data_IF_533719216563
#
_entry.id   IF_533719216563
#
_cell.length_a   1.000
_cell.length_b   1.000
_cell.length_c   1.000
_cell.angle_alpha   90.00
_cell.angle_beta   90.00
_cell.angle_gamma   90.00
#
_symmetry.space_group_name_H-M   'P 1'
#
loop_
_entity.id
_entity.type
_entity.pdbx_description
1 polymer ?
#
# COMPACT_ATOMS: atom_id res chain seq x y z
N UNK A 1 -56.27 -100.91 66.52
CA UNK A 1 -54.38 -100.30 67.34
C UNK A 1 -53.56 -100.31 66.16
N UNK A 2 -53.67 -101.05 64.47
CA UNK A 2 -52.87 -100.99 63.88
C UNK A 2 -52.78 -99.96 63.28
N UNK A 3 -54.06 -99.10 62.56
CA UNK A 3 -53.87 -97.73 62.20
C UNK A 3 -53.10 -96.79 62.80
N UNK A 4 -53.16 -96.58 63.61
CA UNK A 4 -52.35 -95.32 64.71
C UNK A 4 -50.82 -95.77 64.64
N UNK A 5 -50.40 -97.14 64.47
CA UNK A 5 -48.93 -97.78 64.23
C UNK A 5 -48.04 -97.64 63.41
N UNK A 6 -49.50 -97.50 61.98
CA UNK A 6 -48.94 -97.48 60.52
C UNK A 6 -48.93 -96.04 60.74
N UNK A 7 -49.26 -94.91 60.99
CA UNK A 7 -49.20 -93.69 60.92
C UNK A 7 -48.13 -92.82 61.25
N UNK A 8 -47.68 -93.81 62.85
CA UNK A 8 -46.56 -93.40 63.65
C UNK A 8 -45.01 -93.60 62.50
N UNK A 9 -45.21 -94.88 62.00
CA UNK A 9 -44.44 -95.68 60.99
C UNK A 9 -43.98 -94.71 59.89
N UNK A 10 -45.31 -94.11 59.23
CA UNK A 10 -44.95 -93.41 58.06
C UNK A 10 -45.01 -92.10 58.20
N UNK A 11 -44.96 -91.30 59.41
CA UNK A 11 -44.57 -89.66 59.55
C UNK A 11 -43.03 -89.70 59.74
N UNK A 12 -42.89 -90.94 61.03
CA UNK A 12 -41.43 -91.36 61.32
C UNK A 12 -40.72 -91.57 59.86
N UNK A 13 -40.67 -92.18 58.69
CA UNK A 13 -40.28 -92.38 57.75
C UNK A 13 -40.29 -91.12 56.91
N UNK A 14 -41.10 -90.83 56.34
CA UNK A 14 -41.31 -88.88 56.21
C UNK A 14 -40.47 -87.82 56.80
N UNK A 15 -40.91 -88.08 58.16
CA UNK A 15 -39.43 -87.31 58.72
C UNK A 15 -38.03 -87.22 58.55
N UNK A 16 -37.63 -88.53 58.41
CA UNK A 16 -36.24 -89.31 58.22
C UNK A 16 -36.35 -88.72 56.90
N UNK A 17 -36.49 -88.85 55.80
CA UNK A 17 -36.67 -88.37 54.34
C UNK A 17 -36.37 -87.28 54.41
N UNK A 18 -37.08 -86.17 55.18
CA UNK A 18 -37.21 -84.51 54.41
C UNK A 18 -35.55 -84.39 54.99
N UNK A 19 -35.47 -84.71 56.93
CA UNK A 19 -34.57 -84.30 57.22
C UNK A 19 -33.51 -84.41 56.52
N UNK A 20 -33.00 -85.90 55.14
CA UNK A 20 -32.22 -86.37 55.13
C UNK A 20 -32.23 -85.33 53.40
N UNK A 21 -32.93 -84.69 53.16
CA UNK A 21 -33.25 -83.52 52.04
C UNK A 21 -33.06 -82.44 52.24
N UNK A 22 -32.94 -82.16 53.42
CA UNK A 22 -32.32 -80.53 54.05
C UNK A 22 -30.69 -80.98 54.36
N UNK A 23 -30.16 -82.04 54.76
CA UNK A 23 -29.31 -82.63 54.81
C UNK A 23 -28.41 -82.26 53.35
N UNK A 24 -28.78 -82.92 52.37
CA UNK A 24 -28.20 -82.96 51.22
C UNK A 24 -28.30 -81.50 50.66
N UNK A 25 -29.11 -80.68 50.98
CA UNK A 25 -29.40 -79.08 50.21
C UNK A 25 -28.08 -79.02 51.42
N UNK A 26 -28.15 -78.45 52.50
CA UNK A 26 -27.09 -78.40 53.32
C UNK A 26 -25.70 -78.55 52.74
N UNK A 27 -25.42 -80.02 52.10
CA UNK A 27 -24.34 -80.23 52.12
C UNK A 27 -23.63 -79.48 50.63
N UNK A 28 -24.67 -79.79 49.81
CA UNK A 28 -24.32 -78.99 48.46
C UNK A 28 -24.08 -77.71 48.63
N UNK A 29 -25.22 -76.97 49.28
CA UNK A 29 -24.52 -75.36 49.50
C UNK A 29 -23.14 -75.24 50.29
N UNK A 30 -22.90 -76.26 51.29
CA UNK A 30 -21.35 -76.14 51.81
C UNK A 30 -20.66 -76.69 50.24
N UNK A 31 -20.77 -77.18 49.73
CA UNK A 31 -20.02 -77.74 48.87
C UNK A 31 -19.95 -76.47 47.31
N UNK A 32 -20.85 -75.70 46.94
CA UNK A 32 -20.99 -74.90 46.59
C UNK A 32 -20.13 -73.81 46.83
N UNK A 33 -19.78 -73.67 48.27
CA UNK A 33 -19.60 -72.24 48.96
C UNK A 33 -18.41 -72.62 48.88
N UNK A 34 -17.47 -74.01 49.25
CA UNK A 34 -16.14 -74.63 49.09
C UNK A 34 -15.64 -74.12 48.09
N UNK A 35 -16.68 -74.67 46.83
CA UNK A 35 -15.81 -74.98 45.33
C UNK A 35 -15.70 -73.23 45.06
N UNK A 36 -16.44 -72.25 45.31
CA UNK A 36 -16.78 -70.93 45.23
C UNK A 36 -15.24 -70.24 46.18
N UNK A 37 -15.08 -70.36 47.26
CA UNK A 37 -13.73 -69.78 47.80
C UNK A 37 -12.55 -70.50 47.47
N UNK A 38 -12.33 -71.92 46.83
CA UNK A 38 -11.12 -72.17 46.42
C UNK A 38 -10.83 -71.54 44.68
N UNK A 39 -11.97 -71.31 43.96
CA UNK A 39 -11.86 -70.66 42.90
C UNK A 39 -11.55 -69.52 42.80
N UNK A 40 -12.03 -68.83 43.96
CA UNK A 40 -11.39 -67.59 44.47
C UNK A 40 -9.66 -67.08 44.59
N UNK A 41 -9.89 -68.04 45.66
CA UNK A 41 -8.16 -68.54 46.33
C UNK A 41 -7.17 -68.61 45.11
N UNK A 42 -7.82 -69.83 44.06
CA UNK A 42 -6.67 -69.96 42.92
C UNK A 42 -6.25 -68.71 41.89
N UNK A 43 -7.61 -67.96 41.92
CA UNK A 43 -7.73 -66.97 41.20
C UNK A 43 -6.73 -65.74 41.65
N UNK A 44 -7.02 -65.43 43.09
CA UNK A 44 -6.20 -64.35 43.53
C UNK A 44 -4.80 -64.79 43.52
N UNK A 45 -4.60 -65.91 43.70
CA UNK A 45 -3.43 -66.76 43.34
C UNK A 45 -2.60 -66.34 42.31
N UNK A 46 -3.37 -66.79 40.97
CA UNK A 46 -2.66 -66.47 39.66
C UNK A 46 -2.61 -64.92 39.47
N UNK A 47 -3.54 -64.12 39.86
CA UNK A 47 -3.20 -62.64 40.07
C UNK A 47 -2.59 -62.01 40.77
N UNK A 48 -2.11 -62.47 41.78
CA UNK A 48 -0.99 -62.21 42.83
C UNK A 48 0.70 -62.63 42.58
N UNK A 49 0.26 -63.37 41.26
CA UNK A 49 1.50 -64.02 40.93
C UNK A 49 3.05 -62.87 41.08
N UNK A 50 3.80 -62.93 41.79
CA UNK A 50 4.80 -62.30 41.79
C UNK A 50 5.47 -62.00 39.55
N UNK A 51 5.11 -63.00 38.87
CA UNK A 51 5.59 -62.73 37.92
C UNK A 51 4.36 -61.54 36.84
N UNK A 52 3.16 -61.95 37.34
CA UNK A 52 2.32 -61.04 36.77
C UNK A 52 2.52 -59.76 37.50
N UNK A 53 3.02 -59.10 38.75
CA UNK A 53 2.84 -58.56 38.98
C UNK A 53 3.92 -57.23 38.90
N UNK A 54 5.33 -57.83 38.34
CA UNK A 54 6.61 -57.46 37.26
C UNK A 54 6.47 -57.49 36.14
N UNK A 55 5.43 -58.10 35.11
CA UNK A 55 4.89 -57.47 34.01
C UNK A 55 3.90 -56.54 34.27
N UNK A 56 2.85 -56.31 35.21
CA UNK A 56 2.32 -55.46 35.31
C UNK A 56 3.14 -53.59 35.07
N UNK A 57 3.89 -54.01 35.87
CA UNK A 57 5.02 -52.99 36.76
C UNK A 57 6.15 -52.31 34.95
N UNK A 58 6.52 -53.27 34.38
CA UNK A 58 6.99 -53.55 33.36
C UNK A 58 6.16 -52.51 32.62
N UNK A 59 4.68 -52.99 32.07
CA UNK A 59 3.99 -52.04 31.46
C UNK A 59 3.44 -51.13 31.60
N UNK A 60 3.26 -50.69 33.13
CA UNK A 60 2.79 -49.61 33.64
C UNK A 60 4.41 -48.35 33.36
N UNK A 61 5.62 -48.56 33.36
CA UNK A 61 6.65 -47.99 32.94
C UNK A 61 6.74 -47.58 31.94
N UNK A 62 6.57 -48.77 30.53
CA UNK A 62 6.50 -48.53 29.59
C UNK A 62 5.06 -47.15 29.13
N UNK A 63 3.72 -47.44 29.22
CA UNK A 63 3.23 -46.62 29.15
C UNK A 63 3.59 -45.16 29.35
N UNK A 64 3.92 -44.95 30.69
CA UNK A 64 4.73 -43.90 30.74
C UNK A 64 5.98 -43.37 30.33
N UNK A 65 6.69 -43.92 30.11
CA UNK A 65 7.89 -43.69 29.23
C UNK A 65 7.13 -43.34 27.71
N UNK A 66 6.58 -44.38 27.15
CA UNK A 66 6.42 -43.68 25.97
C UNK A 66 5.03 -42.50 25.94
N UNK A 67 4.48 -42.10 27.07
CA UNK A 67 3.78 -40.94 26.96
C UNK A 67 4.62 -39.48 27.35
N UNK A 68 5.51 -39.93 27.87
CA UNK A 68 7.06 -38.72 28.14
C UNK A 68 7.71 -38.90 27.02
N UNK A 69 8.06 -39.73 25.87
CA UNK A 69 8.41 -39.03 25.35
C UNK A 69 8.29 -39.01 24.14
N UNK A 70 6.60 -39.05 23.93
CA UNK A 70 5.38 -38.32 22.61
C UNK A 70 5.76 -36.64 23.24
N UNK A 71 5.71 -36.47 24.88
CA UNK A 71 5.28 -34.92 25.18
C UNK A 71 6.94 -34.35 24.96
N UNK A 72 8.09 -35.44 25.22
CA UNK A 72 9.55 -34.65 24.49
C UNK A 72 9.50 -34.40 22.90
N UNK A 73 9.09 -35.30 22.03
CA UNK A 73 9.24 -35.54 20.76
C UNK A 73 8.49 -33.87 20.24
N UNK A 74 7.34 -33.90 20.56
CA UNK A 74 6.37 -32.75 20.47
C UNK A 74 6.96 -31.51 21.12
N UNK A 75 7.54 -31.10 22.19
CA UNK A 75 8.26 -30.12 22.80
C UNK A 75 9.15 -29.80 22.14
N UNK A 76 10.19 -30.68 21.60
CA UNK A 76 11.28 -30.88 21.00
C UNK A 76 11.18 -30.49 19.19
N UNK A 77 10.42 -30.82 18.50
CA UNK A 77 9.91 -30.09 17.69
C UNK A 77 9.08 -28.58 17.14
N UNK A 78 8.23 -28.46 18.41
CA UNK A 78 7.99 -26.88 18.76
C UNK A 78 9.17 -26.21 18.89
N UNK A 79 10.00 -26.60 19.84
CA UNK A 79 11.19 -25.57 20.11
C UNK A 79 12.27 -25.87 18.84
N UNK A 80 12.11 -26.29 18.16
CA UNK A 80 12.60 -26.75 16.58
C UNK A 80 12.45 -25.35 15.63
N UNK A 81 10.79 -25.83 15.86
CA UNK A 81 9.95 -24.62 14.65
C UNK A 81 10.41 -23.53 15.43
N UNK A 82 10.01 -22.74 16.60
CA UNK A 82 10.37 -21.36 17.13
C UNK A 82 11.68 -21.02 16.92
N UNK A 83 12.58 -21.88 17.20
CA UNK A 83 14.10 -21.62 16.85
C UNK A 83 13.93 -21.21 14.86
N UNK A 84 13.64 -22.19 14.27
CA UNK A 84 14.05 -21.95 12.57
C UNK A 84 12.88 -20.31 12.51
N UNK A 85 11.56 -20.19 12.96
CA UNK A 85 11.46 -18.82 12.73
C UNK A 85 11.75 -17.79 12.79
N UNK A 86 12.42 -17.76 14.57
CA UNK A 86 12.98 -16.61 15.03
C UNK A 86 14.32 -16.36 14.36
N UNK A 87 14.97 -17.02 14.21
CA UNK A 87 16.45 -17.14 13.26
C UNK A 87 16.15 -16.34 12.04
N UNK A 88 14.90 -16.67 11.34
CA UNK A 88 14.74 -16.39 9.76
C UNK A 88 14.05 -15.24 10.04
N UNK A 89 13.00 -14.92 11.45
CA UNK A 89 13.14 -13.55 11.39
C UNK A 89 13.60 -12.40 11.56
N UNK A 90 14.92 -12.86 12.10
CA UNK A 90 15.98 -12.09 13.10
C UNK A 90 16.81 -11.72 11.73
N UNK A 91 17.20 -12.28 11.30
CA UNK A 91 18.18 -12.48 9.89
C UNK A 91 17.78 -11.18 8.70
N UNK A 92 16.03 -11.87 8.39
CA UNK A 92 15.22 -10.42 8.10
C UNK A 92 15.54 -9.23 8.06
N UNK A 93 15.35 -9.37 9.79
CA UNK A 93 15.15 -7.97 10.37
C UNK A 93 16.46 -7.08 10.06
N UNK A 94 17.35 -7.90 10.61
CA UNK A 94 19.51 -7.21 10.45
C UNK A 94 19.00 -6.96 9.27
N UNK A 95 18.80 -7.73 7.77
CA UNK A 95 19.20 -7.26 6.61
C UNK A 95 18.08 -6.34 6.03
N UNK A 96 17.46 -6.19 6.23
CA UNK A 96 15.80 -5.26 5.84
C UNK A 96 16.95 -4.06 6.98
N UNK A 97 17.05 -4.28 7.86
CA UNK A 97 17.73 -2.56 8.93
C UNK A 97 19.13 -2.23 7.95
N UNK A 98 20.22 -3.14 7.67
CA UNK A 98 20.91 -3.07 6.72
C UNK A 98 20.89 -1.95 5.42
N UNK A 99 19.69 -2.83 4.33
CA UNK A 99 19.04 -1.96 3.44
C UNK A 99 18.75 -0.92 3.75
N UNK A 100 17.94 -0.49 4.71
CA UNK A 100 17.54 0.80 4.76
C UNK A 100 18.08 1.84 5.58
N UNK A 101 19.65 1.39 5.95
CA UNK A 101 20.86 2.17 6.50
C UNK A 101 22.04 2.67 5.24
N UNK A 102 21.44 1.52 4.14
CA UNK A 102 22.21 1.95 3.03
C UNK A 102 21.43 2.80 2.10
N UNK A 103 20.11 2.60 1.99
CA UNK A 103 18.99 3.32 1.09
C UNK A 103 18.98 4.98 1.21
N UNK A 104 19.13 5.37 3.09
CA UNK A 104 19.31 6.32 3.61
C UNK A 104 20.46 7.45 3.57
N UNK A 105 21.77 6.44 3.27
CA UNK A 105 22.81 6.45 3.12
C UNK A 105 23.08 7.19 1.38
N UNK A 106 22.25 6.92 0.68
CA UNK A 106 22.51 7.05 -0.97
C UNK A 106 21.31 8.31 -0.91
N UNK A 107 20.07 8.33 -0.44
CA UNK A 107 19.35 9.45 -0.89
C UNK A 107 20.08 10.76 0.20
N UNK A 108 20.87 10.45 1.28
CA UNK A 108 21.49 11.81 1.81
C UNK A 108 22.48 12.28 0.65
N UNK A 109 23.03 11.45 0.32
CA UNK A 109 24.28 11.59 -0.80
C UNK A 109 23.98 12.17 -2.16
N UNK A 110 22.71 12.01 -2.35
CA UNK A 110 21.77 12.24 -3.75
C UNK A 110 21.09 13.76 -3.19
N UNK A 111 20.56 13.96 -2.53
CA UNK A 111 20.42 15.32 -1.73
C UNK A 111 21.62 16.57 -1.53
N UNK A 112 22.77 15.65 -1.03
CA UNK A 112 23.93 16.67 -1.21
C UNK A 112 24.55 16.99 -2.51
N UNK A 113 24.57 15.99 -3.63
CA UNK A 113 24.37 16.20 -4.60
C UNK A 113 23.72 17.55 -5.47
N UNK A 114 22.48 16.78 -5.30
CA UNK A 114 20.91 18.37 -5.52
C UNK A 114 21.62 19.46 -5.47
N UNK A 115 21.55 20.10 -3.81
CA UNK A 115 22.38 21.04 -3.17
C UNK A 115 23.40 21.69 -3.83
N UNK A 116 24.55 20.91 -4.24
CA UNK A 116 25.55 21.42 -5.01
C UNK A 116 25.04 21.57 -6.67
N UNK A 117 24.51 21.14 -7.36
CA UNK A 117 24.58 21.15 -8.54
C UNK A 117 23.14 22.17 -8.30
N UNK A 118 22.43 22.77 -7.33
CA UNK A 118 21.99 23.86 -7.15
C UNK A 118 22.35 25.16 -7.23
N UNK A 119 23.11 25.04 -6.00
CA UNK A 119 24.47 26.36 -5.59
C UNK A 119 25.20 26.39 -7.02
N UNK A 120 25.56 25.73 -7.47
CA UNK A 120 26.55 25.11 -8.93
C UNK A 120 25.83 26.24 -9.81
N UNK A 121 24.23 25.93 -10.37
CA UNK A 121 23.35 26.58 -11.57
C UNK A 121 23.05 28.07 -11.22
N UNK A 122 22.70 28.35 -9.30
CA UNK A 122 22.25 29.44 -9.31
C UNK A 122 24.10 30.31 -9.47
N UNK A 123 25.04 30.19 -9.34
CA UNK A 123 26.52 30.58 -9.87
C UNK A 123 26.31 30.73 -11.55
N UNK A 124 26.15 29.69 -11.98
CA UNK A 124 26.04 30.25 -13.10
C UNK A 124 25.27 30.94 -13.82
N UNK A 125 23.71 31.37 -13.83
CA UNK A 125 22.71 32.07 -13.42
C UNK A 125 23.34 33.65 -13.51
N UNK A 126 24.21 34.04 -12.25
CA UNK A 126 24.51 35.35 -11.77
C UNK A 126 25.87 35.41 -12.56
N UNK A 127 26.60 34.49 -13.44
CA UNK A 127 27.65 34.69 -14.15
C UNK A 127 26.81 35.07 -15.93
N UNK A 128 25.88 34.53 -16.06
CA UNK A 128 25.56 34.60 -16.97
C UNK A 128 24.67 36.16 -16.92
N UNK A 129 24.10 36.54 -15.92
CA UNK A 129 23.52 37.85 -15.93
C UNK A 129 24.60 39.08 -15.66
N UNK A 130 25.57 38.66 -15.36
CA UNK A 130 26.58 39.81 -15.39
C UNK A 130 27.40 39.63 -16.47
N UNK A 131 27.18 39.13 -16.93
CA UNK A 131 27.77 38.70 -18.81
C UNK A 131 26.80 39.66 -19.64
N UNK A 132 25.44 39.75 -19.25
CA UNK A 132 24.58 40.01 -19.88
C UNK A 132 24.62 41.49 -19.64
N UNK A 133 24.47 41.59 -18.19
CA UNK A 133 24.75 43.63 -18.10
C UNK A 133 26.33 44.06 -18.55
N UNK A 134 26.85 43.37 -18.73
CA UNK A 134 28.32 44.16 -19.30
C UNK A 134 28.53 44.13 -20.77
N UNK A 135 27.44 43.67 -21.30
CA UNK A 135 27.32 43.89 -22.56
C UNK A 135 26.03 44.74 -23.43
N UNK A 136 25.40 45.08 -22.37
CA UNK A 136 24.66 46.56 -22.40
C UNK A 136 23.41 45.98 -23.70
N UNK A 137 23.12 45.43 -24.32
CA UNK A 137 21.71 45.40 -25.41
C UNK A 137 20.87 46.47 -25.21
N UNK A 138 20.37 46.52 -24.12
CA UNK A 138 19.23 47.38 -24.23
C UNK A 138 19.34 49.10 -24.54
N UNK A 139 21.18 49.14 -23.80
CA UNK A 139 21.98 50.40 -23.85
C UNK A 139 22.36 50.81 -25.81
N UNK A 140 22.89 49.66 -26.33
CA UNK A 140 23.17 49.53 -27.73
C UNK A 140 21.53 49.23 -28.95
N UNK A 141 20.76 48.73 -28.11
CA UNK A 141 19.51 49.00 -29.08
C UNK A 141 18.85 50.10 -29.28
N UNK A 142 19.01 51.13 -27.93
CA UNK A 142 17.93 52.26 -28.03
C UNK A 142 19.20 53.04 -29.16
N UNK A 143 20.55 53.22 -28.23
CA UNK A 143 21.11 54.29 -28.95
C UNK A 143 20.71 53.65 -31.23
N UNK A 144 21.11 52.69 -31.38
CA UNK A 144 20.38 51.78 -32.78
C UNK A 144 19.13 52.34 -33.11
N UNK A 145 18.04 52.25 -32.51
CA UNK A 145 16.80 52.57 -32.87
C UNK A 145 17.08 54.18 -33.26
N UNK A 146 17.31 54.69 -32.38
CA UNK A 146 17.70 56.28 -32.28
C UNK A 146 18.36 56.39 -33.88
N UNK A 147 19.41 56.21 -34.26
CA UNK A 147 20.12 56.45 -35.55
C UNK A 147 19.05 56.16 -36.44
N UNK A 148 18.52 54.83 -36.62
CA UNK A 148 17.55 54.20 -37.32
C UNK A 148 16.40 55.55 -37.67
N UNK A 149 15.81 55.50 -36.66
CA UNK A 149 15.00 56.82 -36.59
C UNK A 149 15.05 57.86 -37.24
N UNK A 150 16.34 58.73 -36.50
CA UNK A 150 16.97 59.80 -37.28
C UNK A 150 17.15 59.97 -38.91
N UNK A 151 17.59 58.64 -38.85
CA UNK A 151 17.86 58.61 -40.84
C UNK A 151 16.61 58.19 -41.46
N UNK A 152 15.64 57.82 -40.87
CA UNK A 152 14.03 57.70 -41.72
C UNK A 152 13.47 58.95 -41.34
N UNK A 153 13.68 59.80 -40.17
CA UNK A 153 13.31 61.29 -40.51
C UNK A 153 14.11 62.01 -41.96
N UNK A 154 15.50 61.67 -41.54
CA UNK A 154 16.21 62.59 -42.67
C UNK A 154 15.62 61.92 -44.21
N UNK A 155 15.45 60.81 -44.58
CA UNK A 155 14.64 60.23 -45.60
C UNK A 155 13.36 60.79 -45.91
N UNK A 156 12.45 60.63 -45.07
CA UNK A 156 10.91 61.63 -45.23
C UNK A 156 11.46 63.00 -46.00
N UNK A 157 12.08 63.84 -45.10
CA UNK A 157 12.57 65.15 -45.61
C UNK A 157 13.41 65.55 -47.17
N UNK A 158 14.08 64.16 -47.73
CA UNK A 158 14.41 63.86 -48.77
C UNK A 158 13.24 63.45 -50.11
N UNK A 159 12.39 62.96 -48.88
CA UNK A 159 11.48 62.73 -50.14
C UNK A 159 10.30 63.32 -50.02
N UNK A 160 10.12 64.53 -49.30
CA UNK A 160 9.22 66.02 -49.30
C UNK A 160 9.95 67.00 -50.37
N UNK A 161 11.11 67.10 -50.78
CA UNK A 161 11.83 67.44 -51.19
C UNK A 161 11.68 67.31 -52.65
N UNK A 162 12.13 66.02 -52.95
CA UNK A 162 12.12 64.99 -54.16
C UNK A 162 10.36 65.44 -54.69
N UNK A 163 9.64 65.16 -53.53
CA UNK A 163 7.84 65.90 -54.28
C UNK A 163 7.93 67.40 -54.77
N UNK A 164 8.50 68.02 -54.03
CA UNK A 164 9.06 69.27 -54.02
C UNK A 164 9.26 69.73 -55.97
N UNK A 165 10.55 69.27 -56.12
CA UNK A 165 11.18 69.26 -57.34
C UNK A 165 9.90 68.72 -58.49
N UNK A 166 9.43 67.37 -57.99
CA UNK A 166 8.38 67.26 -59.08
C UNK A 166 7.28 68.09 -59.47
N UNK A 167 6.58 68.68 -58.40
CA UNK A 167 5.75 69.76 -58.41
C UNK A 167 6.26 71.20 -59.17
N UNK A 168 7.36 71.24 -59.21
CA UNK A 168 7.98 72.72 -59.68
C UNK A 168 8.31 72.30 -61.18
N UNK A 169 8.49 71.24 -61.25
CA UNK A 169 8.53 70.51 -62.66
C UNK A 169 7.10 70.62 -63.77
N UNK A 170 6.15 70.54 -62.60
CA UNK A 170 4.71 70.71 -63.03
C UNK A 170 4.38 71.73 -63.43
N UNK A 171 5.02 72.90 -62.54
CA UNK A 171 4.51 74.12 -62.76
C UNK A 171 4.83 75.30 -63.74
N UNK A 172 6.26 74.47 -64.41
CA UNK A 172 7.31 75.37 -65.37
C UNK A 172 6.31 76.32 -66.62
N UNK A 173 6.47 77.66 -66.85
CA UNK A 173 5.85 78.72 -67.86
C UNK A 173 6.68 78.28 -69.02
N UNK A 174 6.08 78.38 -70.40
CA UNK A 174 6.81 78.58 -71.95
C UNK A 174 8.13 78.73 -71.69
N UNK A 175 8.31 80.25 -71.07
CA UNK A 175 9.28 80.79 -71.41
C UNK A 175 10.65 80.43 -70.72
N UNK A 176 10.61 79.56 -69.29
CA UNK A 176 11.29 78.79 -68.84
C UNK A 176 11.58 77.29 -69.47
N UNK A 177 10.86 76.57 -70.13
CA UNK A 177 11.61 75.92 -71.20
C UNK A 177 12.44 76.32 -72.38
N UNK A 178 12.22 77.00 -72.48
CA UNK A 178 13.23 77.74 -73.23
C UNK A 178 15.05 78.25 -73.06
N UNK A 179 14.98 78.65 -71.72
CA UNK A 179 15.56 78.40 -70.79
C UNK A 179 17.01 77.76 -70.19
N UNK A 180 16.59 76.38 -70.56
CA UNK A 180 16.90 75.17 -70.07
C UNK A 180 16.52 74.89 -68.90
N UNK A 181 16.02 75.59 -67.71
CA UNK A 181 15.19 74.90 -66.32
C UNK A 181 14.41 73.65 -66.38
N UNK A 182 14.13 73.11 -67.42
CA UNK A 182 13.31 71.82 -67.43
C UNK A 182 14.60 71.06 -67.69
N UNK A 183 15.49 70.89 -68.33
CA UNK A 183 16.84 70.40 -68.09
C UNK A 183 17.49 69.90 -66.98
N UNK A 184 17.65 71.06 -66.25
CA UNK A 184 18.18 71.29 -64.69
C UNK A 184 17.32 70.19 -63.47
N UNK A 185 15.71 70.89 -63.99
CA UNK A 185 15.10 70.20 -62.98
C UNK A 185 14.76 68.11 -63.29
N UNK A 186 15.13 67.98 -64.26
CA UNK A 186 15.23 66.33 -64.19
C UNK A 186 16.61 65.81 -63.97
N UNK A 187 17.68 66.57 -64.01
CA UNK A 187 19.02 66.43 -63.84
C UNK A 187 19.13 66.13 -62.20
N UNK A 188 17.90 67.34 -61.47
CA UNK A 188 18.44 67.38 -60.04
C UNK A 188 17.38 66.23 -59.54
N UNK A 189 16.53 66.21 -59.79
CA UNK A 189 15.32 65.29 -59.23
C UNK A 189 15.89 63.80 -59.50
N UNK A 190 17.00 63.73 -60.90
CA UNK A 190 17.38 62.23 -61.00
C UNK A 190 18.21 61.99 -59.90
N UNK A 191 19.59 63.22 -59.49
CA UNK A 191 20.13 63.30 -58.74
C UNK A 191 19.53 63.01 -56.89
N UNK A 192 18.52 63.53 -57.06
CA UNK A 192 17.71 63.49 -55.40
C UNK A 192 17.02 62.09 -55.48
N UNK A 193 16.60 61.40 -56.36
CA UNK A 193 16.15 60.10 -56.66
C UNK A 193 17.22 59.39 -55.95
N UNK A 194 18.15 59.74 -56.96
CA UNK A 194 19.40 58.23 -56.96
C UNK A 194 19.58 58.87 -55.32
N UNK A 195 19.73 59.79 -54.91
CA UNK A 195 20.69 60.09 -53.41
C UNK A 195 19.50 59.84 -52.24
N UNK A 196 18.06 59.69 -52.47
CA UNK A 196 16.79 59.13 -51.80
C UNK A 196 17.37 57.54 -51.68
N UNK A 197 17.20 56.85 -53.09
CA UNK A 197 17.67 55.56 -53.04
C UNK A 197 18.92 55.02 -52.05
N UNK A 198 19.69 55.83 -52.25
CA UNK A 198 21.13 55.35 -51.50
C UNK A 198 20.19 55.94 -49.79
N UNK A 199 19.82 56.84 -49.80
CA UNK A 199 19.70 56.54 -48.24
C UNK A 199 18.58 55.58 -47.68
N UNK A 200 17.96 55.20 -48.25
CA UNK A 200 16.97 54.24 -47.58
C UNK A 200 17.67 52.71 -47.69
N UNK A 201 18.78 52.45 -48.64
CA UNK A 201 19.62 51.26 -48.65
C UNK A 201 20.49 51.17 -47.40
N UNK A 202 21.02 52.22 -47.06
CA UNK A 202 21.85 52.37 -46.06
C UNK A 202 20.62 52.05 -44.47
N UNK A 203 19.79 52.61 -44.52
CA UNK A 203 18.65 52.62 -43.48
C UNK A 203 18.39 51.10 -43.19
N UNK A 204 18.00 50.40 -44.90
CA UNK A 204 17.41 48.93 -44.41
C UNK A 204 18.80 47.72 -44.20
N UNK A 205 19.80 48.34 -44.82
CA UNK A 205 20.89 47.55 -44.67
C UNK A 205 22.10 47.48 -43.77
N UNK A 206 22.31 48.84 -43.77
CA UNK A 206 23.48 49.67 -42.08
C UNK A 206 22.51 49.27 -40.85
N UNK A 207 21.58 49.97 -41.25
CA UNK A 207 21.16 50.64 -39.71
C UNK A 207 20.00 49.85 -38.90
N UNK A 208 18.50 49.30 -40.11
CA UNK A 208 17.95 48.35 -39.19
C UNK A 208 18.25 46.62 -39.32
N UNK A 209 19.13 46.46 -40.30
CA UNK A 209 20.46 45.01 -39.98
C UNK A 209 21.20 44.64 -38.74
N UNK A 210 21.63 46.09 -38.33
CA UNK A 210 22.31 46.14 -37.17
C UNK A 210 21.36 46.11 -35.82
N UNK A 211 20.49 46.46 -35.93
CA UNK A 211 19.23 46.65 -34.86
C UNK A 211 18.66 44.84 -34.62
N UNK A 212 18.54 44.10 -35.82
CA UNK A 212 17.99 43.38 -35.67
C UNK A 212 19.36 42.28 -35.57
N UNK A 213 20.58 42.57 -35.73
CA UNK A 213 21.11 41.89 -35.20
C UNK A 213 21.69 41.75 -33.35
N UNK A 214 21.60 43.19 -33.15
CA UNK A 214 21.23 43.50 -31.53
C UNK A 214 20.09 42.51 -31.13
N UNK A 215 18.65 42.71 -31.28
CA UNK A 215 17.72 41.72 -31.23
C UNK A 215 17.48 40.64 -31.18
N UNK A 216 18.20 39.97 -31.93
CA UNK A 216 18.58 38.26 -32.35
C UNK A 216 19.60 37.89 -30.94
N UNK A 217 20.87 38.93 -31.01
CA UNK A 217 21.61 38.56 -29.77
C UNK A 217 20.91 38.99 -28.51
N UNK A 218 20.00 39.72 -28.02
CA UNK A 218 19.26 39.69 -26.87
C UNK A 218 18.46 38.43 -26.84
N UNK A 219 17.58 38.15 -27.46
CA UNK A 219 16.78 36.75 -27.39
C UNK A 219 17.50 35.92 -26.91
N UNK A 220 18.65 35.30 -27.45
CA UNK A 220 19.89 34.14 -27.66
C UNK A 220 20.27 34.28 -26.40
N UNK A 221 20.44 35.33 -25.45
CA UNK A 221 20.40 35.48 -23.95
C UNK A 221 19.45 35.40 -23.19
N UNK A 222 18.73 35.82 -23.59
CA UNK A 222 17.20 35.84 -22.57
C UNK A 222 16.64 34.20 -22.94
N UNK A 223 16.70 33.64 -23.67
CA UNK A 223 16.63 32.25 -23.70
C UNK A 223 17.45 31.40 -23.36
N UNK A 224 18.79 31.42 -23.22
CA UNK A 224 19.99 31.09 -22.03
C UNK A 224 19.56 31.33 -20.71
N UNK A 225 19.26 32.77 -20.09
CA UNK A 225 18.91 32.78 -19.04
C UNK A 225 17.73 32.18 -18.68
N UNK A 226 16.73 32.39 -19.54
CA UNK A 226 15.72 30.77 -18.71
C UNK A 226 15.71 29.75 -18.82
N UNK A 227 16.38 29.28 -19.76
CA UNK A 227 17.09 27.55 -20.15
C UNK A 227 17.68 27.11 -19.01
N UNK A 228 18.78 28.34 -18.00
CA UNK A 228 18.70 27.66 -16.75
C UNK A 228 18.17 28.01 -16.09
N UNK A 229 17.66 29.22 -15.68
CA UNK A 229 16.67 29.20 -14.54
C UNK A 229 15.60 28.06 -14.63
N UNK A 230 15.24 27.22 -15.68
CA UNK A 230 13.85 26.33 -15.54
C UNK A 230 15.20 24.80 -15.28
N UNK A 231 16.43 24.77 -15.52
CA UNK A 231 17.03 23.62 -15.53
C UNK A 231 16.95 24.14 -13.27
N UNK A 232 17.85 25.47 -13.02
CA UNK A 232 17.44 25.34 -11.26
C UNK A 232 15.82 25.13 -10.84
N UNK A 233 14.61 25.21 -11.13
CA UNK A 233 13.24 25.22 -10.72
C UNK A 233 13.71 23.89 -10.63
N UNK A 234 13.55 22.70 -11.99
CA UNK A 234 13.43 21.10 -12.01
C UNK A 234 14.38 20.86 -10.75
N UNK A 235 15.92 20.58 -10.83
CA UNK A 235 16.75 20.77 -9.66
C UNK A 235 16.09 20.79 -8.35
N UNK A 236 15.57 22.14 -7.69
CA UNK A 236 15.15 22.04 -6.57
C UNK A 236 13.62 21.59 -6.37
N UNK A 237 12.63 20.71 -7.21
CA UNK A 237 11.55 20.40 -7.66
C UNK A 237 12.12 18.84 -6.95
N UNK A 238 13.37 18.48 -7.89
CA UNK A 238 13.78 17.35 -7.12
C UNK A 238 13.91 16.82 -6.01
N UNK A 239 15.09 18.26 -5.69
CA UNK A 239 15.66 18.34 -4.18
C UNK A 239 14.31 18.32 -3.19
N UNK A 240 13.25 18.89 -3.53
CA UNK A 240 12.26 18.71 -2.56
C UNK A 240 11.23 17.34 -2.17
N UNK A 241 11.34 16.83 -3.91
CA UNK A 241 10.09 15.48 -3.60
C UNK A 241 11.49 14.42 -2.97
N UNK A 242 12.89 14.58 -2.77
CA UNK A 242 13.64 13.71 -2.15
C UNK A 242 13.61 13.85 -0.63
N UNK A 243 13.61 15.10 -0.14
CA UNK A 243 13.32 15.79 1.20
C UNK A 243 12.27 15.23 1.59
N UNK A 244 10.67 14.97 0.95
CA UNK A 244 9.01 14.98 1.39
C UNK A 244 9.11 13.14 1.35
N UNK A 245 9.93 12.53 0.62
CA UNK A 245 9.79 11.20 0.99
C UNK A 245 10.50 11.06 1.95
N UNK A 246 11.87 11.32 1.85
CA UNK A 246 12.57 10.82 3.14
C UNK A 246 12.10 11.23 4.48
N UNK A 247 10.73 12.73 5.72
CA UNK A 247 10.22 12.56 6.49
C UNK A 247 8.80 11.66 6.16
N UNK A 248 8.26 11.72 5.18
CA UNK A 248 7.20 10.50 4.97
C UNK A 248 7.65 9.16 5.61
N UNK A 249 8.79 8.72 5.21
CA UNK A 249 9.30 7.44 5.48
C UNK A 249 9.52 7.55 6.99
N UNK A 250 10.32 8.32 7.69
CA UNK A 250 10.87 8.66 8.64
C UNK A 250 9.29 8.46 10.06
N UNK A 251 8.40 9.19 9.50
CA UNK A 251 7.22 9.05 9.88
C UNK A 251 6.49 7.87 10.03
N UNK A 252 6.78 7.06 8.94
CA UNK A 252 6.13 5.56 8.50
C UNK A 252 6.76 5.09 9.92
N UNK A 253 8.07 5.04 9.66
CA UNK A 253 9.06 4.34 10.67
C UNK A 253 8.99 4.79 12.51
N UNK A 254 8.82 5.37 12.63
CA UNK A 254 8.25 6.41 13.57
C UNK A 254 6.83 5.55 14.23
N UNK A 255 5.56 5.74 13.36
CA UNK A 255 4.34 5.53 13.68
C UNK A 255 4.44 3.65 13.82
N UNK A 256 4.92 3.26 13.10
CA UNK A 256 5.08 1.37 13.30
C UNK A 256 6.15 1.01 14.14
N UNK A 257 6.95 1.55 14.89
CA UNK A 257 8.02 1.28 15.86
C UNK A 257 6.84 1.77 17.31
N UNK A 258 6.44 2.72 17.14
CA UNK A 258 5.48 2.88 18.29
C UNK A 258 3.96 1.83 18.22
N UNK A 259 3.61 1.56 17.05
CA UNK A 259 2.80 0.60 17.12
C UNK A 259 2.76 -0.92 17.67
N UNK A 260 4.07 -1.02 17.37
CA UNK A 260 5.27 -2.04 17.55
C UNK A 260 4.83 -2.64 18.96
N UNK A 261 5.77 -1.11 19.81
CA UNK A 261 6.26 -1.04 21.29
C UNK A 261 4.20 -1.06 22.18
N UNK A 262 3.41 -0.34 21.43
CA UNK A 262 2.07 -0.64 21.93
C UNK A 262 1.81 -2.11 22.18
N UNK A 263 1.82 -3.26 21.04
CA UNK A 263 1.57 -4.19 20.88
C UNK A 263 2.08 -4.90 21.61
N UNK A 264 3.44 -5.05 21.61
CA UNK A 264 4.56 -5.43 22.70
C UNK A 264 4.07 -5.58 24.28
N UNK A 265 3.67 -3.93 24.49
CA UNK A 265 3.20 -3.29 26.02
C UNK A 265 1.91 -4.09 26.29
N UNK A 266 0.63 -4.37 25.78
CA UNK A 266 -0.19 -4.76 25.26
C UNK A 266 0.10 -6.52 25.76
N UNK A 267 0.62 -7.20 24.87
CA UNK A 267 1.37 -8.58 25.16
C UNK A 267 2.23 -8.80 26.29
N UNK A 268 2.40 -7.95 27.06
CA UNK A 268 3.63 -8.12 28.19
C UNK A 268 3.07 -8.24 29.60
N UNK A 269 1.61 -7.19 29.15
CA UNK A 269 0.61 -6.41 30.27
C UNK A 269 -0.40 -7.78 29.98
N UNK A 270 -0.81 -8.37 29.02
CA UNK A 270 -1.66 -9.63 29.20
C UNK A 270 -0.41 -11.22 29.64
N UNK A 271 0.78 -10.78 29.12
CA UNK A 271 1.63 -12.42 30.50
C UNK A 271 1.53 -12.15 31.72
N UNK A 272 1.75 -10.47 32.64
CA UNK A 272 2.11 -10.03 33.95
C UNK A 272 0.71 -10.75 34.58
N UNK A 273 -0.41 -10.65 33.57
CA UNK A 273 -1.80 -11.10 34.58
C UNK A 273 -2.51 -12.48 34.35
N UNK A 274 -1.43 -13.58 33.23
CA UNK A 274 -1.48 -14.22 32.95
C UNK A 274 -2.69 -14.63 32.39
N UNK A 275 -3.72 -13.96 31.82
CA UNK A 275 -4.78 -13.71 30.90
C UNK A 275 -4.35 -14.68 29.15
N UNK A 276 -5.23 -16.07 29.70
CA UNK A 276 -4.88 -17.00 28.36
C UNK A 276 -6.07 -16.57 27.30
N UNK A 277 -7.25 -15.80 27.62
CA UNK A 277 -8.34 -16.31 26.29
C UNK A 277 -8.54 -15.12 26.99
N UNK A 278 -9.57 -14.15 25.73
CA UNK A 278 -9.51 -12.83 25.19
C UNK A 278 -10.66 -13.18 23.75
N UNK A 279 -11.74 -11.91 23.99
CA UNK A 279 -12.55 -11.38 23.22
C UNK A 279 -12.07 -10.60 21.78
N UNK A 280 -12.47 -10.62 21.27
CA UNK A 280 -12.03 -9.84 20.25
C UNK A 280 -12.15 -8.21 20.16
N UNK A 281 -12.95 -7.76 20.95
CA UNK A 281 -12.57 -6.41 22.19
C UNK A 281 -11.22 -6.83 22.73
N UNK A 282 -10.81 -7.49 23.22
CA UNK A 282 -9.37 -7.50 23.78
C UNK A 282 -9.39 -7.94 25.32
N UNK A 283 -10.80 -7.97 26.14
CA UNK A 283 -11.38 -8.01 26.57
C UNK A 283 -10.84 -9.45 27.26
N UNK A 284 -10.40 -9.80 28.87
CA UNK A 284 -10.22 -11.38 29.48
C UNK A 284 -11.55 -11.94 29.24
N UNK A 285 -11.30 -12.95 28.37
CA UNK A 285 -12.74 -14.03 28.71
C UNK A 285 -13.33 -14.42 29.75
N UNK A 286 -14.05 -14.17 30.43
CA UNK A 286 -14.45 -14.50 31.22
C UNK A 286 -15.38 -15.73 31.28
N UNK A 287 -16.01 -16.31 29.90
CA UNK A 287 -16.67 -17.38 30.12
C UNK A 287 -15.95 -18.58 29.91
N UNK A 288 -14.70 -18.52 29.59
CA UNK A 288 -13.88 -19.87 29.52
C UNK A 288 -12.97 -20.06 30.99
N UNK A 289 -12.93 -21.48 31.49
CA UNK A 289 -12.68 -21.51 32.42
C UNK A 289 -11.02 -22.28 31.84
N UNK A 290 -10.26 -21.69 32.57
CA UNK A 290 -8.95 -22.78 32.79
C UNK A 290 -8.79 -24.26 32.87
N UNK A 291 -8.18 -24.46 31.98
CA UNK A 291 -8.21 -26.18 31.41
C UNK A 291 -9.31 -26.84 31.30
N UNK A 292 -10.33 -26.03 30.77
CA UNK A 292 -11.11 -26.77 29.49
C UNK A 292 -11.02 -26.24 28.05
N UNK A 293 -11.18 -27.29 27.06
CA UNK A 293 -10.56 -27.29 25.76
C UNK A 293 -11.48 -26.54 25.46
N UNK A 294 -11.24 -25.29 24.61
CA UNK A 294 -12.03 -24.28 23.90
C UNK A 294 -13.32 -24.89 23.17
N UNK A 295 -14.48 -24.62 23.48
CA UNK A 295 -15.63 -25.33 22.59
C UNK A 295 -14.60 -24.69 21.21
N UNK A 296 -15.12 -25.84 20.25
CA UNK A 296 -15.42 -25.32 18.78
C UNK A 296 -15.24 -24.71 17.99
N UNK A 297 -17.06 -23.86 18.69
CA UNK A 297 -17.80 -23.22 18.12
C UNK A 297 -16.94 -21.77 17.85
N UNK A 298 -16.69 -21.44 19.58
CA UNK A 298 -16.02 -20.10 19.74
C UNK A 298 -14.34 -20.05 19.41
N UNK A 299 -13.81 -20.98 18.59
CA UNK A 299 -12.53 -20.73 18.13
C UNK A 299 -12.82 -21.24 16.67
N UNK A 300 -14.16 -21.07 16.11
CA UNK A 300 -14.42 -21.04 14.83
C UNK A 300 -14.32 -20.25 13.96
N UNK A 301 -14.16 -18.66 14.07
CA UNK A 301 -14.32 -17.69 13.44
C UNK A 301 -12.63 -17.50 12.73
N UNK A 302 -13.38 -17.99 11.23
CA UNK A 302 -12.34 -17.66 9.97
C UNK A 302 -11.14 -16.54 10.36
N UNK A 303 -11.87 -15.68 10.84
CA UNK A 303 -11.47 -13.84 11.66
C UNK A 303 -10.22 -14.21 12.50
N UNK A 304 -10.12 -15.23 12.91
CA UNK A 304 -9.09 -15.53 14.46
C UNK A 304 -8.10 -16.14 13.78
N UNK A 305 -8.13 -16.63 12.78
CA UNK A 305 -6.63 -17.56 12.00
C UNK A 305 -5.69 -16.11 11.77
N UNK A 306 -5.07 -15.87 13.00
CA UNK A 306 -3.63 -14.75 12.96
C UNK A 306 -2.85 -15.32 11.70
N UNK A 307 -2.64 -14.52 10.61
CA UNK A 307 -2.40 -14.91 9.34
C UNK A 307 -0.94 -15.23 9.79
N UNK A 308 -0.26 -16.38 9.62
CA UNK A 308 1.07 -16.97 9.74
C UNK A 308 1.95 -17.37 8.25
N UNK A 309 2.45 -16.59 7.59
CA UNK A 309 2.88 -17.29 6.52
C UNK A 309 3.58 -18.83 6.17
N UNK A 310 3.84 -19.24 7.87
CA UNK A 310 4.41 -20.91 8.08
C UNK A 310 2.89 -21.83 8.29
N UNK A 311 2.08 -21.27 8.34
CA UNK A 311 0.84 -22.15 8.45
C UNK A 311 -0.16 -22.26 7.15
N UNK A 312 -0.20 -21.21 6.70
CA UNK A 312 -0.55 -20.52 5.31
C UNK A 312 0.50 -21.33 4.59
N UNK A 313 0.87 -23.06 4.33
CA UNK A 313 1.24 -23.17 3.16
C UNK A 313 0.70 -22.18 1.47
N UNK A 314 0.93 -21.44 1.09
CA UNK A 314 0.01 -20.53 0.18
C UNK A 314 -0.02 -22.15 -1.34
N UNK A 315 0.32 -22.73 -1.15
CA UNK A 315 0.04 -24.36 -2.07
C UNK A 315 -0.88 -25.15 -1.48
N UNK A 316 -1.16 -25.45 0.17
CA UNK A 316 -2.36 -26.38 0.54
C UNK A 316 -3.70 -25.71 0.04
N UNK A 317 -3.84 -25.13 -0.89
CA UNK A 317 -5.20 -24.81 -1.53
C UNK A 317 -4.95 -24.97 -3.03
N UNK A 318 -3.50 -25.57 -3.47
CA UNK A 318 -3.56 -25.74 -4.73
C UNK A 318 -2.72 -27.25 -4.40
N UNK A 319 -3.63 -28.13 -4.16
CA UNK A 319 -3.48 -29.80 -4.12
C UNK A 319 -2.50 -30.04 -5.54
N UNK A 320 -3.58 -29.65 -6.76
CA UNK A 320 -2.99 -29.59 -7.87
C UNK A 320 -2.53 -28.54 -8.27
N UNK A 321 -0.93 -28.11 -8.01
CA UNK A 321 -0.01 -26.94 -8.91
C UNK A 321 0.35 -27.13 -10.08
N UNK A 322 0.01 -28.51 -10.82
CA UNK A 322 -0.26 -28.73 -11.94
C UNK A 322 -1.15 -28.02 -13.02
N UNK A 323 -2.49 -27.90 -12.24
CA UNK A 323 -3.92 -27.40 -12.68
C UNK A 323 -4.01 -26.18 -12.67
N UNK A 324 -2.92 -25.21 -11.71
CA UNK A 324 -2.82 -24.46 -11.70
C UNK A 324 -1.43 -23.20 -11.81
N UNK A 325 -0.97 -24.39 -13.08
CA UNK A 325 0.43 -23.32 -13.64
C UNK A 325 -0.21 -22.79 -14.74
N UNK A 326 0.51 -21.37 -15.00
CA UNK A 326 0.01 -20.79 -16.07
C UNK A 326 0.42 -21.85 -17.58
N UNK A 327 -1.10 -22.36 -18.26
CA UNK A 327 -0.69 -23.01 -18.95
C UNK A 327 -1.42 -23.69 -19.44
N UNK A 328 -1.97 -24.65 -18.03
CA UNK A 328 -3.28 -25.49 -18.39
C UNK A 328 -4.55 -24.88 -18.35
N UNK A 329 -5.50 -26.16 -19.27
CA UNK A 329 -6.26 -26.02 -19.61
C UNK A 329 -7.64 -25.14 -18.45
N UNK A 330 -7.37 -25.30 -16.83
CA UNK A 330 -8.10 -25.51 -15.98
C UNK A 330 -7.60 -23.89 -15.54
N UNK A 331 -6.25 -23.80 -15.68
CA UNK A 331 -6.18 -22.19 -15.32
C UNK A 331 -6.17 -21.40 -16.38
N UNK A 332 -6.50 -21.70 -17.89
CA UNK A 332 -7.59 -20.80 -18.72
C UNK A 332 -9.35 -20.78 -18.36
N UNK A 333 -9.75 -22.21 -18.28
CA UNK A 333 -10.99 -22.07 -17.87
C UNK A 333 -11.52 -21.04 -16.56
N UNK A 334 -10.94 -20.70 -15.55
CA UNK A 334 -10.59 -20.16 -14.07
C UNK A 334 -10.60 -18.46 -15.01
N UNK A 335 -9.70 -17.97 -15.74
CA UNK A 335 -9.12 -17.14 -15.96
C UNK A 335 -10.91 -16.75 -16.53
N UNK A 336 -11.16 -17.40 -17.95
CA UNK A 336 -12.21 -17.06 -18.58
C UNK A 336 -13.75 -16.74 -17.51
N UNK A 337 -13.50 -17.65 -16.92
CA UNK A 337 -14.78 -17.94 -15.61
C UNK A 337 -14.63 -16.33 -14.91
N UNK A 338 -13.55 -16.01 -14.18
CA UNK A 338 -12.63 -14.26 -13.79
C UNK A 338 -13.56 -13.06 -15.00
N UNK A 339 -13.12 -13.56 -16.16
CA UNK A 339 -13.57 -12.34 -17.36
C UNK A 339 -15.01 -12.14 -17.55
N UNK A 340 -15.95 -13.29 -17.06
CA UNK A 340 -17.24 -13.55 -17.55
C UNK A 340 -17.91 -12.89 -16.31
N UNK A 341 -16.92 -13.12 -15.09
CA UNK A 341 -17.41 -13.06 -13.91
C UNK A 341 -17.62 -10.96 -13.78
N UNK A 342 -16.77 -10.33 -13.94
CA UNK A 342 -16.00 -9.37 -14.49
C UNK A 342 -17.00 -8.44 -15.50
N UNK A 343 -17.16 -9.40 -16.28
CA UNK A 343 -17.92 -8.73 -17.25
C UNK A 343 -19.48 -8.45 -17.57
N UNK A 344 -19.93 -9.52 -16.24
CA UNK A 344 -21.14 -9.74 -15.92
C UNK A 344 -21.67 -8.41 -14.85
N UNK A 345 -20.92 -8.12 -13.52
CA UNK A 345 -20.82 -7.05 -12.68
C UNK A 345 -20.81 -6.07 -13.70
N UNK A 346 -19.62 -5.33 -14.81
CA UNK A 346 -20.05 -4.46 -15.54
C UNK A 346 -20.92 -4.22 -16.22
N UNK A 347 -21.71 -5.25 -16.54
CA UNK A 347 -23.52 -5.11 -17.18
C UNK A 347 -24.16 -4.34 -16.03
N UNK A 348 -24.30 -5.42 -14.98
CA UNK A 348 -24.61 -4.77 -13.51
C UNK A 348 -24.83 -3.58 -13.03
N UNK A 349 -23.89 -2.99 -13.00
CA UNK A 349 -22.98 -1.60 -13.05
C UNK A 349 -24.44 -0.85 -13.96
N UNK A 350 -23.69 -1.30 -15.38
CA UNK A 350 -24.43 -0.43 -16.40
C UNK A 350 -25.71 -0.38 -16.13
N UNK A 351 -26.24 -1.67 -16.20
CA UNK A 351 -28.01 -1.83 -15.83
C UNK A 351 -28.01 -0.62 -14.67
N UNK A 352 -27.72 -0.79 -13.34
CA UNK A 352 -28.03 0.24 -11.87
C UNK A 352 -27.59 1.47 -12.45
N UNK A 353 -26.45 2.17 -13.65
CA UNK A 353 -26.44 3.81 -13.70
C UNK A 353 -27.52 3.90 -14.80
N UNK A 354 -28.17 3.16 -15.62
CA UNK A 354 -29.55 3.27 -16.86
C UNK A 354 -30.37 3.51 -15.91
N UNK A 355 -30.38 2.83 -14.80
CA UNK A 355 -32.23 2.31 -14.03
C UNK A 355 -32.35 3.25 -12.84
N UNK A 356 -31.01 3.42 -12.18
CA UNK A 356 -31.09 4.85 -11.47
C UNK A 356 -31.81 6.39 -11.63
N UNK A 357 -32.06 6.85 -12.73
CA UNK A 357 -32.78 7.60 -12.95
C UNK A 357 -34.52 7.56 -12.84
N UNK A 358 -34.48 6.05 -13.43
CA UNK A 358 -35.83 5.67 -13.10
C UNK A 358 -36.30 5.31 -11.58
N UNK A 359 -35.23 4.49 -10.87
CA UNK A 359 -35.54 4.64 -9.67
C UNK A 359 -35.69 6.31 -8.55
N UNK A 360 -34.96 6.63 -8.85
CA UNK A 360 -34.98 8.47 -8.36
C UNK A 360 -36.22 8.86 -8.61
N UNK A 361 -37.46 8.40 -9.96
CA UNK A 361 -38.39 8.85 -9.90
C UNK A 361 -39.63 8.04 -9.76
N UNK A 362 -39.15 6.90 -9.38
CA UNK A 362 -40.27 5.77 -8.34
C UNK A 362 -40.10 5.99 -7.01
N UNK A 363 -39.35 6.69 -6.54
CA UNK A 363 -38.57 7.01 -5.36
C UNK A 363 -39.25 8.47 -4.51
N UNK A 364 -39.66 9.27 -5.41
CA UNK A 364 -40.85 10.33 -5.54
C UNK A 364 -39.75 11.55 -4.72
N UNK A 365 -38.29 11.95 -4.78
CA UNK A 365 -37.42 12.43 -3.96
C UNK A 365 -37.33 13.35 -5.71
N UNK A 366 -37.82 14.44 -5.66
CA UNK A 366 -37.19 15.68 -7.04
C UNK A 366 -36.29 16.48 -6.32
N UNK A 367 -35.27 15.92 -7.60
CA UNK A 367 -33.62 16.33 -7.48
C UNK A 367 -34.01 17.99 -7.77
N UNK A 368 -33.36 18.58 -7.17
CA UNK A 368 -32.98 20.08 -6.60
C UNK A 368 -32.30 20.52 -5.79
N UNK A 369 -31.09 20.96 -5.18
CA UNK A 369 -30.25 21.56 -6.34
C UNK A 369 -30.74 22.81 -5.69
N UNK A 370 -28.95 23.88 -4.74
CA UNK A 370 -29.07 24.98 -4.42
C UNK A 370 -29.08 25.31 -2.63
N UNK A 371 -28.12 25.31 -2.37
CA UNK A 371 -28.17 25.49 -0.91
C UNK A 371 -28.90 27.00 -0.70
N UNK A 372 -28.93 27.36 0.82
CA UNK A 372 -28.49 28.82 1.46
C UNK A 372 -28.93 28.26 3.21
N UNK A 373 -28.22 28.98 3.55
CA UNK A 373 -27.97 29.94 5.11
C UNK A 373 -28.80 29.14 6.10
N UNK A 374 -28.00 29.08 7.34
CA UNK A 374 -28.01 28.72 8.90
C UNK A 374 -29.17 29.27 9.62
N UNK A 375 -29.45 28.78 10.62
CA UNK A 375 -30.19 29.20 12.13
C UNK A 375 -30.46 27.87 12.63
N UNK A 376 -30.27 27.54 13.70
CA UNK A 376 -29.46 28.41 15.19
C UNK A 376 -31.05 28.22 16.13
N UNK A 377 -30.44 27.92 17.14
CA UNK A 377 -31.14 27.38 18.59
C UNK A 377 -32.05 26.20 18.23
N UNK A 378 -31.91 25.16 19.63
CA UNK A 378 -31.79 25.44 21.00
C UNK A 378 -32.12 24.39 22.02
N UNK A 379 -31.55 23.86 22.79
CA UNK A 379 -31.84 23.11 23.78
C UNK A 379 -32.44 21.67 23.56
N UNK A 380 -31.89 21.03 24.76
CA UNK A 380 -32.37 19.42 24.91
C UNK A 380 -31.00 18.79 26.06
N UNK A 381 -30.87 18.97 27.19
CA UNK A 381 -30.53 18.02 27.60
C UNK A 381 -31.08 16.79 28.22
N UNK A 382 -29.76 16.19 28.82
CA UNK A 382 -30.15 14.73 29.80
C UNK A 382 -30.03 13.21 28.66
N UNK A 383 -28.69 12.58 29.50
CA UNK A 383 -28.45 12.71 31.03
C UNK A 383 -29.08 11.13 31.51
N UNK A 384 -28.38 9.96 31.00
CA UNK A 384 -28.44 9.48 32.38
C UNK A 384 -28.25 7.99 31.78
N UNK A 385 -27.58 7.20 32.67
CA UNK A 385 -26.32 6.22 33.30
C UNK A 385 -26.24 5.12 32.92
N UNK A 386 -24.83 4.32 32.82
CA UNK A 386 -25.08 2.67 32.58
C UNK A 386 -23.57 2.70 32.59
#
# INVERSE_FOLDING_TARGET
MCVKIQSVVRMFICRRRVRMVILNIAATRIQCLWRGVCGRAASDQLWLDWRVVVIQKHVRRLRVQRHIGTRRDEMSAASTMIGRTWRSWYSQRTRNRMMDEREDGYRREYIKTLMAEEEWSEQQISNIERRFAKKDFHGKLERKRQDQHDTEEYIIDQEKNLKHIERQQQMLSPRALEGGWAQQLRENRASAAKFVTGAKMEALFTHALEVRKIERGLASWETKLDDAQQFVVRVKGYRTEEIDEKLERESRRKFNASYRNRLRRIADEKRLWRIRHYTDDGKPDRLQRPFRPPDAEIMAGQERDTFSLMHTDPLAYHRDWKATCMGSDSALDAVTKRIQLQSHLNQVQQYETILAPLWHALQGKPAGGGGEAGGGGEAGGGGEAG
#
